data_IF_285384714519
#
_entry.id   IF_285384714519
#
_cell.length_a   1.000
_cell.length_b   1.000
_cell.length_c   1.000
_cell.angle_alpha   90.00
_cell.angle_beta   90.00
_cell.angle_gamma   90.00
#
_symmetry.space_group_name_H-M   'P 1'
#
loop_
_entity.id
_entity.type
_entity.pdbx_description
1 polymer ?
#
# COMPACT_ATOMS: atom_id res chain seq x y z
N UNK A 1 -16.47 -34.18 -32.26
CA UNK A 1 -16.34 -33.65 -30.88
C UNK A 1 -14.63 -33.56 -30.68
N UNK A 2 -14.07 -32.45 -30.15
CA UNK A 2 -13.28 -32.07 -29.57
C UNK A 2 -13.37 -31.64 -28.71
N UNK A 3 -12.77 -32.08 -27.22
CA UNK A 3 -12.93 -31.88 -25.81
C UNK A 3 -11.80 -31.01 -25.70
N UNK A 4 -12.07 -29.46 -25.61
CA UNK A 4 -11.15 -28.61 -24.92
C UNK A 4 -11.45 -28.82 -23.70
N UNK A 5 -10.50 -29.26 -23.33
CA UNK A 5 -10.04 -29.22 -21.41
C UNK A 5 -9.34 -27.65 -20.91
N UNK A 6 -10.37 -26.85 -20.28
CA UNK A 6 -9.74 -25.97 -19.91
C UNK A 6 -8.80 -26.05 -18.78
N UNK A 7 -7.72 -26.33 -18.93
CA UNK A 7 -6.73 -25.71 -17.80
C UNK A 7 -7.11 -24.55 -16.78
N UNK A 8 -8.13 -24.86 -15.93
CA UNK A 8 -8.34 -23.45 -14.85
C UNK A 8 -6.62 -23.61 -14.05
N UNK A 9 -6.24 -22.21 -14.46
CA UNK A 9 -5.04 -21.29 -13.35
C UNK A 9 -5.84 -21.02 -12.06
N UNK A 10 -5.34 -21.71 -11.29
CA UNK A 10 -5.76 -21.47 -9.79
C UNK A 10 -4.49 -20.42 -9.52
N UNK A 11 -5.27 -18.85 -9.85
CA UNK A 11 -5.07 -17.69 -8.41
C UNK A 11 -5.18 -17.89 -7.67
N UNK A 12 -4.16 -17.60 -6.54
CA UNK A 12 -4.25 -17.90 -5.48
C UNK A 12 -4.62 -16.57 -4.53
N UNK A 13 -5.69 -16.11 -4.16
CA UNK A 13 -5.65 -14.75 -3.37
C UNK A 13 -5.82 -14.71 -1.87
N UNK A 14 -4.44 -14.63 -1.41
CA UNK A 14 -4.48 -14.29 -0.05
C UNK A 14 -4.34 -12.51 -0.27
N UNK A 15 -5.17 -12.39 0.95
CA UNK A 15 -5.67 -11.07 1.83
C UNK A 15 -4.71 -11.50 3.10
N UNK A 16 -3.44 -10.78 2.93
CA UNK A 16 -3.42 -10.20 4.66
C UNK A 16 -3.89 -9.73 5.12
N UNK A 17 -5.06 -9.88 6.31
CA UNK A 17 -5.52 -8.89 7.25
C UNK A 17 -4.48 -8.80 8.47
N UNK A 18 -3.64 -7.80 8.67
CA UNK A 18 -2.98 -7.43 9.60
C UNK A 18 -3.85 -7.23 10.81
N UNK A 19 -3.88 -8.16 11.53
CA UNK A 19 -4.56 -8.52 13.38
C UNK A 19 -3.23 -8.07 13.92
N UNK A 20 -3.29 -6.57 14.40
CA UNK A 20 -2.00 -6.07 15.14
C UNK A 20 -2.61 -6.49 17.25
N UNK A 21 -1.91 -7.74 16.99
CA UNK A 21 -2.63 -7.96 18.46
C UNK A 21 -1.89 -7.08 19.90
N UNK A 22 -2.84 -5.91 20.28
CA UNK A 22 -2.47 -5.35 21.58
C UNK A 22 -2.76 -6.34 22.44
N UNK A 23 -1.74 -6.44 23.10
CA UNK A 23 -1.71 -6.98 24.99
C UNK A 23 -2.76 -6.03 25.46
N UNK A 24 -3.47 -6.42 26.18
CA UNK A 24 -4.38 -5.52 27.00
C UNK A 24 -4.65 -6.21 28.35
N UNK A 25 -4.32 -5.82 29.67
CA UNK A 25 -4.37 -6.22 31.29
C UNK A 25 -5.80 -5.81 31.50
N UNK A 26 -6.84 -6.80 32.05
CA UNK A 26 -8.02 -6.81 32.21
C UNK A 26 -8.56 -5.79 33.81
N UNK A 27 -9.32 -4.76 33.52
CA UNK A 27 -10.29 -4.05 34.76
C UNK A 27 -11.32 -3.92 34.03
N UNK A 28 -12.39 -4.26 34.66
CA UNK A 28 -13.61 -4.21 34.52
C UNK A 28 -14.19 -3.10 34.25
N UNK A 29 -15.39 -2.65 33.19
CA UNK A 29 -16.71 -2.25 33.65
C UNK A 29 -16.91 -0.97 33.85
N UNK A 30 -16.92 0.29 32.96
CA UNK A 30 -18.46 0.80 32.13
C UNK A 30 -18.90 1.79 31.66
N UNK A 31 -19.70 1.21 30.56
CA UNK A 31 -20.81 1.79 29.24
C UNK A 31 -19.91 3.47 29.32
N UNK A 32 -20.65 3.08 27.23
CA UNK A 32 -21.58 4.17 26.79
C UNK A 32 -20.85 4.79 25.76
N UNK A 33 -21.28 4.40 24.52
CA UNK A 33 -20.98 5.50 23.23
C UNK A 33 -19.69 5.99 22.30
N UNK A 34 -19.82 5.78 20.81
CA UNK A 34 -18.48 6.15 20.29
C UNK A 34 -17.94 5.02 20.12
N UNK A 35 -17.90 4.13 19.01
CA UNK A 35 -16.63 3.08 18.42
C UNK A 35 -15.98 4.36 17.79
N UNK A 36 -15.48 5.14 18.32
CA UNK A 36 -14.52 5.85 17.77
C UNK A 36 -12.98 4.92 17.64
N UNK A 37 -12.98 4.29 16.74
CA UNK A 37 -11.77 4.07 16.06
C UNK A 37 -10.63 5.30 16.32
N UNK A 38 -9.74 5.33 17.47
CA UNK A 38 -8.86 6.60 17.29
C UNK A 38 -8.12 6.08 15.74
N UNK A 39 -8.55 6.81 14.67
CA UNK A 39 -8.05 7.05 13.47
C UNK A 39 -6.50 8.16 13.63
N UNK A 40 -5.95 8.46 14.33
CA UNK A 40 -5.14 9.41 15.05
C UNK A 40 -4.16 9.55 14.02
N UNK A 41 -3.31 10.58 13.99
CA UNK A 41 -2.20 10.53 13.66
C UNK A 41 -1.04 10.09 13.60
N UNK A 42 -0.37 9.72 12.83
CA UNK A 42 0.75 8.60 13.26
C UNK A 42 2.19 9.27 13.59
N UNK A 43 1.96 10.64 13.05
CA UNK A 43 3.37 11.58 13.09
C UNK A 43 2.71 12.95 13.12
N UNK A 44 3.53 13.93 14.37
CA UNK A 44 3.02 15.20 13.96
C UNK A 44 3.41 15.91 12.64
N UNK A 45 4.33 15.62 12.49
CA UNK A 45 5.61 16.06 11.30
C UNK A 45 5.77 15.37 10.21
N UNK A 46 6.36 15.96 9.33
CA UNK A 46 7.62 15.17 8.59
C UNK A 46 9.17 14.68 8.85
N UNK A 47 9.23 15.68 9.94
CA UNK A 47 10.42 15.29 10.67
C UNK A 47 10.25 14.44 11.42
N UNK A 48 8.81 14.61 12.16
CA UNK A 48 8.77 13.45 13.50
C UNK A 48 8.54 11.78 13.27
N UNK A 49 8.04 12.27 11.64
CA UNK A 49 8.16 10.77 10.96
C UNK A 49 9.16 10.10 10.52
N UNK A 50 10.26 10.71 10.33
CA UNK A 50 11.39 10.45 10.04
C UNK A 50 12.36 10.09 10.86
N UNK A 51 12.11 10.45 12.57
CA UNK A 51 13.36 10.36 13.48
C UNK A 51 12.70 9.14 14.06
N UNK A 52 11.26 8.65 14.40
CA UNK A 52 11.00 7.46 14.68
C UNK A 52 11.45 6.68 13.98
N UNK A 53 11.48 6.63 12.70
CA UNK A 53 11.78 5.42 11.79
C UNK A 53 13.97 5.03 11.77
N UNK A 54 14.58 5.75 12.85
CA UNK A 54 16.01 5.80 12.85
C UNK A 54 16.33 4.19 13.87
N UNK A 55 15.15 4.48 14.97
CA UNK A 55 15.36 2.99 15.58
C UNK A 55 15.08 1.89 15.70
N UNK A 56 14.66 1.72 14.23
CA UNK A 56 14.52 0.86 13.90
C UNK A 56 15.18 0.01 13.36
N UNK A 57 16.01 -1.15 13.60
CA UNK A 57 17.70 -2.12 12.90
C UNK A 57 17.03 -2.98 12.10
N UNK A 58 15.94 -2.77 11.43
CA UNK A 58 15.26 -3.90 10.17
C UNK A 58 15.49 -3.02 9.13
N UNK A 59 15.57 -1.32 8.75
CA UNK A 59 16.09 -0.68 7.73
C UNK A 59 17.22 -0.32 7.48
N UNK A 60 17.95 -1.07 6.21
CA UNK A 60 19.06 -1.08 5.82
C UNK A 60 20.06 0.57 5.72
N UNK A 61 21.42 0.51 5.95
CA UNK A 61 22.00 2.37 5.80
C UNK A 61 21.53 2.85 4.60
N UNK A 62 21.05 2.50 3.29
CA UNK A 62 20.41 2.52 2.51
C UNK A 62 19.60 3.90 2.71
N UNK A 63 18.27 3.52 3.38
CA UNK A 63 17.41 3.99 3.90
C UNK A 63 17.30 4.66 4.39
N UNK A 64 17.69 5.15 5.96
CA UNK A 64 18.26 5.96 6.99
C UNK A 64 19.49 6.87 6.25
N UNK A 65 20.58 6.96 5.22
CA UNK A 65 21.10 7.76 4.71
C UNK A 65 19.88 8.44 4.03
N UNK A 66 18.89 8.00 3.15
CA UNK A 66 17.68 8.97 2.06
C UNK A 66 17.17 9.64 3.56
N UNK A 67 16.86 9.29 4.57
CA UNK A 67 15.84 9.73 5.68
C UNK A 67 16.72 11.10 6.19
N UNK A 68 18.07 10.91 6.57
CA UNK A 68 18.97 11.69 6.98
C UNK A 68 18.88 12.89 6.19
N UNK A 69 19.35 12.68 4.82
CA UNK A 69 19.09 13.86 3.62
C UNK A 69 17.84 14.45 3.95
N UNK A 70 16.80 14.18 4.13
CA UNK A 70 15.55 14.58 3.58
C UNK A 70 15.20 15.45 5.16
N UNK A 71 15.67 15.35 6.56
CA UNK A 71 15.42 16.21 7.41
C UNK A 71 16.10 17.38 7.07
N UNK A 72 17.19 17.90 6.36
CA UNK A 72 17.86 18.77 5.66
C UNK A 72 17.37 19.75 4.39
N UNK A 73 16.20 18.90 4.25
CA UNK A 73 15.17 19.05 2.53
C UNK A 73 13.72 19.49 3.08
N UNK A 74 13.49 19.82 4.36
CA UNK A 74 12.12 20.02 4.86
C UNK A 74 11.58 18.60 5.13
N UNK A 75 12.17 16.84 5.23
CA UNK A 75 11.30 16.06 5.40
C UNK A 75 10.70 15.70 4.08
N UNK A 76 11.65 16.29 2.73
CA UNK A 76 11.29 15.30 1.53
C UNK A 76 11.67 14.48 1.10
N UNK A 77 11.40 13.87 0.32
CA UNK A 77 12.06 12.71 -0.08
C UNK A 77 12.20 12.80 -1.90
N UNK A 78 13.19 12.90 -2.34
CA UNK A 78 13.72 13.61 -3.83
C UNK A 78 13.32 12.19 -4.43
N UNK A 79 12.37 12.22 -5.72
CA UNK A 79 12.00 11.00 -6.84
C UNK A 79 13.38 10.48 -6.74
N UNK A 80 14.32 10.54 -7.16
CA UNK A 80 15.58 9.94 -7.64
C UNK A 80 16.13 8.69 -6.40
N UNK A 81 15.88 9.16 -5.61
CA UNK A 81 16.29 8.34 -3.91
C UNK A 81 15.07 7.59 -3.64
N UNK A 82 13.65 7.69 -4.06
CA UNK A 82 12.84 7.02 -4.01
C UNK A 82 12.72 6.16 -5.15
N UNK A 83 12.79 6.22 -6.15
CA UNK A 83 13.29 5.43 -7.13
C UNK A 83 14.33 4.31 -6.75
N UNK A 84 15.23 5.20 -6.71
CA UNK A 84 16.82 4.05 -6.37
C UNK A 84 16.67 2.79 -5.22
N UNK A 85 15.31 3.49 -4.25
CA UNK A 85 15.16 2.22 -3.03
C UNK A 85 14.48 1.39 -3.43
N UNK A 86 13.13 1.73 -4.43
CA UNK A 86 12.32 1.07 -4.93
C UNK A 86 13.46 -0.23 -5.71
N UNK A 87 14.48 0.30 -7.08
CA UNK A 87 14.65 -0.46 -7.48
C UNK A 87 16.12 -1.21 -6.33
N UNK A 88 15.98 -1.46 -5.22
CA UNK A 88 16.79 -1.72 -4.25
C UNK A 88 16.35 -2.88 -3.60
N UNK A 89 14.61 -2.76 -3.99
CA UNK A 89 13.91 -3.84 -3.15
C UNK A 89 13.72 -4.61 -4.09
N UNK A 90 13.90 -4.49 -6.03
CA UNK A 90 13.77 -5.25 -6.38
C UNK A 90 14.78 -6.53 -7.18
N UNK A 91 16.15 -5.94 -6.51
CA UNK A 91 17.79 -6.36 -6.65
C UNK A 91 17.58 -7.46 -5.54
N UNK A 92 17.08 -6.87 -4.25
CA UNK A 92 16.84 -7.79 -2.96
C UNK A 92 16.21 -9.38 -3.43
N UNK A 93 14.90 -9.15 -4.52
CA UNK A 93 14.46 -10.18 -4.48
C UNK A 93 15.31 -11.27 -5.61
N UNK A 94 15.66 -10.47 -6.41
CA UNK A 94 16.46 -11.03 -7.45
C UNK A 94 17.94 -11.79 -6.75
N UNK A 95 18.78 -11.20 -5.66
CA UNK A 95 19.93 -11.61 -5.29
C UNK A 95 19.21 -12.91 -4.02
N UNK A 96 17.97 -13.09 -3.83
CA UNK A 96 17.25 -13.99 -3.07
C UNK A 96 16.53 -15.32 -4.22
N UNK A 97 17.12 -15.24 -5.19
CA UNK A 97 17.25 -16.31 -6.50
C UNK A 97 15.77 -16.07 -7.07
N UNK A 98 15.43 -15.16 -7.20
CA UNK A 98 13.68 -14.81 -8.29
C UNK A 98 13.87 -13.94 -9.19
N UNK A 99 12.86 -13.91 -10.37
CA UNK A 99 12.81 -13.44 -11.25
C UNK A 99 12.77 -11.64 -11.17
N UNK A 100 13.64 -10.59 -11.65
CA UNK A 100 12.92 -9.71 -11.37
C UNK A 100 11.41 -8.86 -11.43
N UNK A 101 10.99 -8.59 -10.38
CA UNK A 101 9.86 -7.96 -10.33
C UNK A 101 9.09 -6.77 -11.43
N UNK A 102 8.23 -7.01 -11.43
CA UNK A 102 7.75 -5.77 -12.24
C UNK A 102 7.16 -4.24 -12.03
N UNK A 103 8.30 -3.54 -12.67
CA UNK A 103 8.31 -1.80 -11.97
C UNK A 103 6.33 -1.40 -11.81
N UNK A 104 5.95 -2.40 -11.25
CA UNK A 104 4.15 -1.43 -10.88
C UNK A 104 4.49 -0.10 -10.29
N UNK A 105 3.77 0.86 -11.42
CA UNK A 105 4.26 2.24 -11.36
C UNK A 105 2.95 3.24 -11.31
N UNK A 106 2.21 4.08 -10.60
CA UNK A 106 0.80 4.49 -10.64
C UNK A 106 1.57 6.06 -10.54
N UNK A 107 1.31 7.29 -11.23
CA UNK A 107 1.54 8.31 -10.89
C UNK A 107 2.65 8.62 -9.73
N UNK A 108 3.90 8.18 -10.68
CA UNK A 108 5.55 8.33 -9.32
C UNK A 108 5.34 7.55 -8.37
N UNK A 109 4.23 6.87 -7.90
CA UNK A 109 4.07 5.86 -6.74
C UNK A 109 4.36 4.25 -7.04
N UNK A 110 5.49 3.66 -6.74
CA UNK A 110 5.52 1.97 -7.45
C UNK A 110 4.71 1.52 -6.24
N UNK A 111 4.84 0.24 -6.62
CA UNK A 111 4.00 -1.25 -5.41
C UNK A 111 5.09 -2.03 -5.47
N UNK A 112 4.58 -2.49 -4.13
CA UNK A 112 5.39 -4.29 -4.69
C UNK A 112 4.49 -4.95 -4.88
N UNK A 113 4.55 -6.36 -5.61
CA UNK A 113 3.34 -7.37 -6.13
C UNK A 113 3.03 -7.46 -5.10
N UNK A 114 1.53 -7.41 -5.13
CA UNK A 114 0.11 -7.48 -4.58
C UNK A 114 -0.07 -9.25 -4.91
N UNK A 115 0.23 -9.14 -6.17
CA UNK A 115 -0.16 -10.87 -6.92
C UNK A 115 1.52 -11.38 -7.34
N UNK A 116 1.06 -12.48 -7.17
CA UNK A 116 2.35 -13.35 -8.00
C UNK A 116 1.64 -14.74 -8.21
N UNK A 117 2.21 -15.20 -9.29
CA UNK A 117 1.92 -16.40 -9.65
C UNK A 117 2.80 -17.69 -8.49
N UNK A 118 1.98 -18.22 -8.10
CA UNK A 118 1.73 -19.61 -7.26
C UNK A 118 1.78 -20.78 -8.28
N UNK A 119 1.92 -20.45 -9.61
CA UNK A 119 2.41 -21.89 -10.23
C UNK A 119 3.85 -22.30 -10.23
N UNK A 120 3.81 -23.89 -9.77
CA UNK A 120 4.99 -24.35 -10.13
C UNK A 120 5.43 -23.86 -8.24
N UNK A 121 5.37 -23.73 -7.43
CA UNK A 121 5.23 -23.42 -5.83
C UNK A 121 4.56 -24.39 -4.85
N UNK A 122 5.43 -25.21 -4.31
CA UNK A 122 4.73 -25.70 -3.32
C UNK A 122 4.25 -25.03 -2.07
N UNK A 123 3.82 -25.20 -1.34
CA UNK A 123 3.20 -24.56 0.15
C UNK A 123 4.37 -23.67 0.46
N UNK A 124 5.24 -24.59 1.34
CA UNK A 124 6.65 -23.88 1.51
C UNK A 124 7.18 -22.59 0.99
N UNK A 125 7.47 -23.24 -0.16
CA UNK A 125 8.18 -21.98 -1.21
C UNK A 125 7.40 -20.80 -1.61
N UNK A 126 5.78 -20.35 -1.53
CA UNK A 126 5.16 -20.14 -1.39
C UNK A 126 4.63 -18.87 -0.18
N UNK A 127 4.88 -19.56 1.22
CA UNK A 127 5.30 -19.01 2.16
C UNK A 127 6.79 -18.41 2.09
N UNK A 128 7.47 -18.85 1.84
CA UNK A 128 9.31 -18.55 1.98
C UNK A 128 9.23 -17.38 0.63
N UNK A 129 8.54 -17.24 0.04
CA UNK A 129 8.45 -15.95 -1.16
C UNK A 129 7.84 -14.73 -0.64
N UNK A 130 6.61 -15.05 0.10
CA UNK A 130 6.24 -13.86 1.42
C UNK A 130 7.16 -13.31 2.28
N UNK A 131 8.00 -14.19 2.93
CA UNK A 131 8.91 -13.87 3.99
C UNK A 131 9.55 -12.66 3.08
N UNK A 132 10.54 -13.28 2.38
CA UNK A 132 11.02 -12.85 1.38
C UNK A 132 10.77 -11.57 0.69
N UNK A 133 9.78 -11.13 0.32
CA UNK A 133 8.95 -10.30 -0.16
C UNK A 133 8.81 -9.07 1.10
N UNK A 134 8.49 -9.34 1.91
CA UNK A 134 8.17 -8.62 2.72
C UNK A 134 9.69 -8.43 3.72
N UNK A 135 10.18 -8.87 4.26
CA UNK A 135 12.13 -8.61 4.24
C UNK A 135 12.92 -7.94 3.33
N UNK A 136 12.54 -7.94 1.75
CA UNK A 136 13.25 -7.01 0.99
C UNK A 136 12.56 -6.17 0.72
N UNK A 137 11.56 -5.61 1.32
CA UNK A 137 10.69 -4.52 1.36
C UNK A 137 10.82 -3.86 2.76
N UNK A 138 10.65 -4.12 3.61
CA UNK A 138 11.21 -3.66 5.01
C UNK A 138 12.11 -3.15 4.91
N UNK A 139 13.53 -4.27 4.50
CA UNK A 139 14.82 -3.60 4.23
C UNK A 139 15.37 -2.82 3.73
N UNK A 140 14.54 -2.34 2.48
CA UNK A 140 15.11 -1.52 1.31
C UNK A 140 14.28 -0.49 0.78
N UNK A 141 13.11 -0.86 1.02
CA UNK A 141 12.13 0.68 0.61
C UNK A 141 11.11 0.95 1.89
N UNK A 142 10.64 0.37 2.92
CA UNK A 142 9.51 0.63 3.52
C UNK A 142 9.14 1.92 4.22
N UNK A 143 10.27 2.41 4.74
CA UNK A 143 10.90 3.78 5.18
C UNK A 143 10.80 4.99 4.26
N UNK A 144 11.09 4.88 3.04
CA UNK A 144 11.54 5.71 2.00
C UNK A 144 10.24 5.91 1.93
N UNK A 145 9.37 4.81 1.68
CA UNK A 145 8.18 4.22 0.56
C UNK A 145 6.91 5.34 1.56
N UNK A 146 7.38 4.90 2.90
CA UNK A 146 6.03 5.68 4.16
C UNK A 146 6.13 7.07 3.99
N UNK A 147 7.20 7.70 3.98
CA UNK A 147 7.42 9.15 3.89
C UNK A 147 7.19 10.14 2.36
N UNK A 148 7.86 9.13 1.49
CA UNK A 148 7.67 9.67 -0.17
C UNK A 148 5.89 9.78 -0.15
N UNK A 149 4.92 8.53 0.03
CA UNK A 149 3.76 8.53 0.05
C UNK A 149 3.34 9.81 1.00
N UNK A 150 3.44 9.63 2.09
CA UNK A 150 2.44 10.69 3.28
C UNK A 150 2.97 12.50 2.54
N UNK A 151 4.04 12.55 2.34
CA UNK A 151 4.37 13.39 1.33
C UNK A 151 3.47 14.25 0.31
N UNK A 152 2.96 12.81 -0.49
CA UNK A 152 1.96 12.86 -1.75
C UNK A 152 1.04 13.14 -0.99
N UNK A 153 0.04 12.02 -0.59
CA UNK A 153 -1.05 11.89 -0.56
C UNK A 153 -2.04 11.73 1.18
N UNK A 154 -0.94 12.12 2.15
CA UNK A 154 -1.27 11.71 4.31
C UNK A 154 -0.27 13.12 4.30
N UNK A 155 -0.42 14.11 3.94
CA UNK A 155 0.33 15.15 4.96
C UNK A 155 0.00 15.39 6.32
N UNK A 156 -1.27 15.00 6.45
CA UNK A 156 -1.84 15.02 8.00
C UNK A 156 -1.47 14.01 8.47
N UNK A 157 -1.06 13.18 8.05
CA UNK A 157 -0.29 11.73 8.89
C UNK A 157 -1.37 11.19 9.51
N UNK A 158 -2.46 10.69 9.36
CA UNK A 158 -3.91 10.09 9.48
C UNK A 158 -3.40 8.90 9.33
N UNK A 159 -4.02 8.03 10.30
CA UNK A 159 -3.23 6.54 10.93
C UNK A 159 -4.63 5.67 9.48
N UNK A 160 -5.59 6.04 9.53
CA UNK A 160 -6.61 5.57 8.41
C UNK A 160 -6.30 5.58 7.50
N UNK A 161 -5.37 4.89 6.52
CA UNK A 161 -5.81 5.52 5.03
C UNK A 161 -6.80 5.70 4.26
N UNK A 162 -8.42 5.44 4.40
CA UNK A 162 -9.63 6.01 4.06
C UNK A 162 -9.77 7.61 4.48
N UNK A 163 -9.43 7.65 5.69
CA UNK A 163 -9.48 9.10 6.02
C UNK A 163 -8.01 10.08 5.12
N UNK A 164 -6.87 9.45 5.14
CA UNK A 164 -6.12 9.99 4.09
C UNK A 164 -6.98 10.29 2.58
N UNK A 165 -7.02 9.21 2.22
CA UNK A 165 -7.76 9.04 0.93
C UNK A 165 -8.40 10.28 0.87
N UNK A 166 -9.76 10.29 1.44
CA UNK A 166 -11.03 11.52 1.27
C UNK A 166 -10.30 12.76 1.50
N UNK A 167 -9.26 12.92 2.46
CA UNK A 167 -8.88 14.16 2.33
C UNK A 167 -8.04 14.85 1.25
N UNK A 168 -7.33 13.75 0.95
CA UNK A 168 -6.79 14.11 -0.18
C UNK A 168 -7.63 14.58 -1.60
N UNK A 169 -8.63 13.58 -1.58
CA UNK A 169 -9.39 13.83 -2.92
C UNK A 169 -10.18 15.52 -2.72
N UNK A 170 -10.38 15.55 -1.38
CA UNK A 170 -10.96 17.05 -0.77
C UNK A 170 -10.08 18.24 -1.46
N UNK A 171 -8.77 17.64 -0.89
CA UNK A 171 -7.63 19.41 -0.59
C UNK A 171 -7.08 19.59 -2.59
N UNK A 172 -7.69 18.42 -3.40
CA UNK A 172 -7.63 18.61 -4.49
C UNK A 172 -8.73 18.80 -5.29
N UNK A 173 -10.20 19.15 -4.72
CA UNK A 173 -11.05 18.96 -5.09
C UNK A 173 -11.86 18.38 -6.25
N UNK A 174 -11.40 16.98 -5.84
CA UNK A 174 -12.53 15.91 -6.69
C UNK A 174 -13.12 15.51 -6.47
N UNK A 175 -13.60 15.55 -5.06
CA UNK A 175 -14.90 15.28 -4.92
C UNK A 175 -16.09 16.36 -4.35
N UNK A 176 -17.11 16.61 -3.99
CA UNK A 176 -17.52 17.72 -3.63
C UNK A 176 -17.44 17.56 -2.00
N UNK A 177 -17.57 18.66 -1.16
CA UNK A 177 -17.02 19.07 0.22
C UNK A 177 -18.19 18.07 0.95
N UNK A 178 -19.23 17.66 0.44
CA UNK A 178 -19.95 16.79 1.64
C UNK A 178 -20.09 15.43 0.90
N UNK A 179 -18.73 14.83 0.44
CA UNK A 179 -18.36 13.36 0.43
C UNK A 179 -17.39 13.05 1.66
N UNK A 180 -17.62 12.01 2.21
CA UNK A 180 -17.59 11.41 3.36
C UNK A 180 -16.81 9.65 2.89
N UNK A 181 -15.88 9.63 4.12
CA UNK A 181 -15.54 8.32 4.22
C UNK A 181 -17.05 7.24 4.48
N UNK A 182 -18.35 7.82 4.95
CA UNK A 182 -19.30 6.69 4.79
C UNK A 182 -19.40 6.26 2.97
N UNK A 183 -19.66 7.78 2.16
CA UNK A 183 -20.12 7.47 1.25
C UNK A 183 -19.16 6.61 0.18
N UNK A 184 -17.31 6.64 0.41
CA UNK A 184 -16.92 6.18 0.23
C UNK A 184 -16.73 4.92 0.57
N UNK A 185 -17.00 4.49 1.89
CA UNK A 185 -17.09 2.92 2.04
C UNK A 185 -18.43 2.40 1.24
N UNK A 186 -19.55 3.16 1.08
CA UNK A 186 -20.76 2.55 0.33
C UNK A 186 -20.26 2.03 -0.67
N UNK A 187 -19.56 3.36 -1.71
CA UNK A 187 -19.19 3.03 -2.79
C UNK A 187 -18.27 2.11 -3.14
N UNK A 188 -17.44 1.33 -1.92
CA UNK A 188 -16.40 0.22 -2.38
C UNK A 188 -16.92 -1.07 -1.88
N UNK A 189 -18.12 -1.22 -0.76
CA UNK A 189 -19.10 -2.48 -1.04
C UNK A 189 -19.87 -2.55 -1.81
N UNK A 190 -20.51 -1.70 -2.91
CA UNK A 190 -21.35 -1.61 -4.30
C UNK A 190 -20.19 -2.20 -5.16
N UNK A 191 -18.86 -1.54 -4.80
CA UNK A 191 -18.32 -2.26 -6.21
C UNK A 191 -17.75 -3.30 -5.61
N UNK A 192 -17.47 -4.56 -4.50
CA UNK A 192 -16.88 -5.20 -4.37
C UNK A 192 -17.81 -6.69 -4.00
N UNK A 193 -19.21 -6.19 -3.90
CA UNK A 193 -20.65 -7.04 -4.02
C UNK A 193 -20.80 -7.01 -5.62
N UNK A 194 -20.27 -6.71 -7.10
CA UNK A 194 -20.33 -6.05 -8.01
C UNK A 194 -20.22 -7.89 -8.52
N UNK A 195 -20.98 -8.55 -8.99
CA UNK A 195 -20.39 -9.53 -9.92
C UNK A 195 -20.68 -9.43 -11.68
N UNK A 196 -20.78 -7.90 -11.89
CA UNK A 196 -21.13 -7.89 -13.33
C UNK A 196 -19.73 -7.70 -14.18
N UNK A 197 -18.66 -7.56 -13.20
CA UNK A 197 -17.16 -7.69 -13.78
C UNK A 197 -16.83 -6.29 -14.21
N UNK A 198 -17.69 -5.04 -13.79
CA UNK A 198 -17.42 -3.52 -13.98
C UNK A 198 -16.12 -2.96 -13.73
N UNK A 199 -15.82 -1.82 -14.55
CA UNK A 199 -14.51 -0.95 -13.80
C UNK A 199 -15.19 -0.23 -13.28
N UNK A 200 -13.90 0.07 -12.09
CA UNK A 200 -14.92 0.99 -10.82
C UNK A 200 -15.21 2.10 -11.35
N UNK A 201 -15.32 2.55 -12.72
CA UNK A 201 -15.76 3.91 -13.12
C UNK A 201 -17.43 4.45 -12.72
N UNK A 202 -17.79 3.55 -13.08
CA UNK A 202 -19.32 3.86 -12.84
C UNK A 202 -19.85 3.66 -11.18
N UNK A 203 -18.80 3.07 -10.24
CA UNK A 203 -19.27 2.74 -9.02
C UNK A 203 -18.83 3.97 -8.01
N UNK A 204 -17.80 5.06 -8.15
CA UNK A 204 -17.56 6.22 -7.27
C UNK A 204 -17.67 7.47 -7.93
N UNK A 205 -17.62 8.25 -6.82
CA UNK A 205 -18.27 9.49 -7.08
C UNK A 205 -17.09 10.90 -7.57
N UNK A 206 -15.71 9.65 -8.05
CA UNK A 206 -14.64 10.59 -8.35
C UNK A 206 -14.50 9.86 -9.87
N UNK A 207 -13.67 10.56 -10.47
CA UNK A 207 -13.44 9.74 -11.86
C UNK A 207 -12.06 9.08 -11.81
N UNK A 208 -12.22 7.93 -11.70
CA UNK A 208 -11.16 6.93 -11.45
C UNK A 208 -10.35 7.14 -12.58
N UNK A 209 -10.25 7.34 -13.48
CA UNK A 209 -9.03 7.92 -14.71
C UNK A 209 -8.43 9.22 -14.30
N UNK A 210 -8.90 9.94 -13.54
CA UNK A 210 -8.26 10.66 -13.38
C UNK A 210 -6.83 10.93 -12.60
N UNK A 211 -6.14 11.43 -12.91
CA UNK A 211 -4.38 11.40 -12.81
C UNK A 211 -3.99 12.06 -11.56
N UNK A 212 -4.86 12.78 -11.06
CA UNK A 212 -4.41 13.32 -9.32
C UNK A 212 -5.70 12.68 -8.46
N UNK A 213 -6.81 11.79 -8.90
CA UNK A 213 -7.76 10.51 -7.97
C UNK A 213 -6.43 9.77 -7.78
N UNK A 214 -5.89 8.77 -8.87
CA UNK A 214 -4.86 7.96 -9.37
C UNK A 214 -3.80 8.13 -8.18
N UNK A 215 -3.46 9.45 -7.72
CA UNK A 215 -2.28 9.92 -7.06
C UNK A 215 -2.64 9.29 -4.98
N UNK A 216 -3.82 10.03 -5.09
CA UNK A 216 -4.29 9.91 -3.93
C UNK A 216 -4.55 8.72 -3.51
N UNK A 217 -4.87 7.47 -4.49
CA UNK A 217 -5.49 6.27 -4.15
C UNK A 217 -3.76 5.73 -4.13
N UNK A 218 -2.87 5.91 -5.20
CA UNK A 218 -1.77 5.32 -4.78
C UNK A 218 -0.90 5.58 -3.63
N UNK A 219 -1.16 6.98 -3.17
CA UNK A 219 -0.26 7.47 -1.91
C UNK A 219 -1.05 6.75 -0.98
N UNK A 220 -2.12 6.72 -0.85
CA UNK A 220 -2.74 5.80 0.26
C UNK A 220 -3.23 4.78 0.23
N UNK A 221 -2.63 3.88 -0.32
CA UNK A 221 -2.49 1.94 -0.64
C UNK A 221 -4.13 1.58 -0.89
N UNK A 222 -4.88 2.53 -1.85
CA UNK A 222 -5.84 1.96 -1.54
C UNK A 222 -6.26 0.53 -2.50
N UNK A 223 -6.80 -0.22 -2.35
CA UNK A 223 -7.30 -1.72 -2.56
C UNK A 223 -8.00 -1.49 -4.47
N UNK A 224 -8.52 -0.69 -4.92
CA UNK A 224 -8.80 -0.21 -6.18
C UNK A 224 -7.41 -0.01 -7.21
N UNK A 225 -6.32 0.22 -6.15
CA UNK A 225 -5.14 0.57 -7.84
C UNK A 225 -4.68 -1.06 -7.83
N UNK A 226 -4.71 -2.27 -7.41
CA UNK A 226 -4.29 -3.71 -7.34
C UNK A 226 -5.21 -4.28 -8.93
N UNK A 227 -6.15 -3.94 -9.10
CA UNK A 227 -6.30 -4.24 -10.69
C UNK A 227 -5.21 -3.96 -11.53
N UNK A 228 -4.87 -2.50 -11.16
CA UNK A 228 -3.84 -1.98 -12.54
C UNK A 228 -2.51 -2.68 -12.15
N UNK A 229 -2.15 -3.52 -11.42
CA UNK A 229 -1.05 -3.99 -11.14
C UNK A 229 -0.37 -5.07 -11.83
N UNK A 230 0.61 -5.35 -12.61
CA UNK A 230 0.90 -6.32 -13.12
C UNK A 230 1.40 -7.81 -12.29
N UNK A 231 0.86 -9.01 -12.55
CA UNK A 231 0.92 -10.26 -12.16
C UNK A 231 2.48 -10.89 -12.26
N UNK A 232 3.15 -10.70 -10.99
CA UNK A 232 4.29 -11.33 -11.09
C UNK A 232 5.07 -12.79 -10.47
N UNK A 233 5.89 -13.27 -11.89
CA UNK A 233 5.81 -14.86 -12.29
C UNK A 233 7.23 -15.20 -11.47
N UNK A 234 7.46 -15.51 -10.31
CA UNK A 234 8.62 -15.39 -9.24
C UNK A 234 10.13 -16.66 -9.61
N UNK A 235 9.39 -17.32 -10.76
CA UNK A 235 9.94 -18.65 -11.21
C UNK A 235 10.76 -18.55 -12.91
N UNK A 236 9.80 -17.15 -13.63
CA UNK A 236 9.78 -17.38 -15.20
C UNK A 236 8.22 -17.90 -15.64
#
# INVERSE_FOLDING_TARGET
>A
MKTLHRALTLIAVIAYIVGASSCSRNTAETDNDAVGIDTGKFASSASDLIDSLFDDDEYAESQKRVLRAALHHDGKIPYASYSAAWESYRQCLVDKGYTKPPQNLTNGIYFAPAYFSSEGLTEAQSRKLGEDIDECRISQVYAVDLVYRAQLGNPEFYGDPEVALVDCLHRKNLVPQNYTMNQYRKEYDSYMNDTSGGMPEDWFSFDFNDSAVLSCLAANKSPLIQPRLEIWKPLG
#
